data_IF_496361839411
#
_entry.id   IF_496361839411
#
_cell.length_a   1.000
_cell.length_b   1.000
_cell.length_c   1.000
_cell.angle_alpha   90.00
_cell.angle_beta   90.00
_cell.angle_gamma   90.00
#
_symmetry.space_group_name_H-M   'P 1'
#
loop_
_entity.id
_entity.type
_entity.pdbx_description
1 polymer ?
#
# COMPACT_ATOMS: atom_id res chain seq x y z
N UNK A 1 -19.03 1.54 27.43
CA UNK A 1 -19.17 1.06 26.24
C UNK A 1 -19.34 1.78 24.83
N UNK A 2 -18.32 0.75 24.04
CA UNK A 2 -17.92 1.86 22.55
C UNK A 2 -18.47 1.02 21.66
N UNK A 3 -19.41 1.43 21.59
CA UNK A 3 -19.90 0.75 19.57
C UNK A 3 -18.90 1.08 18.82
N UNK A 4 -18.41 0.23 18.44
CA UNK A 4 -18.08 0.45 16.46
C UNK A 4 -19.20 -0.08 15.56
N UNK A 5 -19.43 0.94 15.27
CA UNK A 5 -20.07 0.69 13.86
C UNK A 5 -19.84 0.40 12.56
N UNK A 6 -19.31 -1.12 12.34
CA UNK A 6 -19.17 -1.62 11.39
C UNK A 6 -20.00 -1.60 9.77
N UNK A 7 -19.64 -0.97 9.03
CA UNK A 7 -20.38 -0.70 7.72
C UNK A 7 -20.27 -2.01 7.49
N UNK A 8 -21.39 -2.83 7.14
CA UNK A 8 -21.34 -3.85 6.41
C UNK A 8 -22.88 -4.10 5.96
N UNK A 9 -23.74 -4.40 5.09
CA UNK A 9 -24.75 -4.55 4.35
C UNK A 9 -25.89 -5.62 4.83
N UNK A 10 -25.89 -5.84 6.53
CA UNK A 10 -26.60 -6.54 7.40
C UNK A 10 -26.42 -6.24 8.85
N UNK A 11 -26.97 -5.37 9.02
CA UNK A 11 -26.77 -4.78 10.71
C UNK A 11 -26.35 -5.96 12.15
N UNK A 12 -25.24 -6.57 12.26
CA UNK A 12 -25.30 -7.20 12.71
C UNK A 12 -24.09 -6.40 13.74
N UNK A 13 -24.68 -5.99 15.12
CA UNK A 13 -23.52 -5.57 16.43
C UNK A 13 -22.15 -6.69 16.63
N UNK A 14 -21.41 -5.73 16.85
CA UNK A 14 -20.03 -6.55 16.71
C UNK A 14 -19.60 -6.06 18.40
N UNK A 15 -19.90 -6.72 19.56
CA UNK A 15 -19.64 -6.66 20.74
C UNK A 15 -18.28 -6.99 20.91
N UNK A 16 -17.73 -6.52 21.34
CA UNK A 16 -16.23 -6.55 21.38
C UNK A 16 -15.44 -6.86 22.64
N UNK A 17 -16.50 -6.46 23.71
CA UNK A 17 -16.63 -7.30 25.19
C UNK A 17 -16.76 -8.66 25.01
N UNK A 18 -17.84 -9.19 23.80
CA UNK A 18 -18.14 -10.71 23.81
C UNK A 18 -16.78 -11.80 23.39
N UNK A 19 -15.95 -11.38 23.01
CA UNK A 19 -15.29 -11.79 22.09
C UNK A 19 -13.99 -11.33 23.48
N UNK A 20 -13.49 -10.49 23.76
CA UNK A 20 -12.23 -10.76 24.95
C UNK A 20 -12.98 -11.51 25.82
N UNK A 21 -14.05 -12.12 26.45
CA UNK A 21 -14.52 -12.76 27.43
C UNK A 21 -14.34 -14.38 27.00
N UNK A 22 -14.90 -14.97 25.52
CA UNK A 22 -14.68 -16.14 25.12
C UNK A 22 -13.15 -16.36 24.68
N UNK A 23 -12.79 -15.52 24.50
CA UNK A 23 -10.75 -15.19 24.31
C UNK A 23 -10.39 -16.04 25.82
N UNK A 24 -11.06 -15.34 26.86
CA UNK A 24 -10.49 -15.85 28.08
C UNK A 24 -10.77 -17.40 28.60
N UNK A 25 -11.54 -18.34 28.39
CA UNK A 25 -11.98 -19.20 28.41
C UNK A 25 -11.33 -20.27 28.09
N UNK A 26 -10.66 -20.29 27.06
CA UNK A 26 -9.98 -21.53 26.50
C UNK A 26 -8.80 -21.43 26.91
N UNK A 27 -8.35 -21.96 28.03
CA UNK A 27 -6.64 -21.98 28.37
C UNK A 27 -5.75 -22.21 27.57
N UNK A 28 -5.82 -23.13 25.94
CA UNK A 28 -4.68 -23.36 25.43
C UNK A 28 -4.87 -22.71 24.07
N UNK A 29 -5.75 -21.42 23.73
CA UNK A 29 -5.68 -21.21 22.36
C UNK A 29 -5.96 -20.03 23.00
N UNK A 30 -5.09 -18.99 23.54
CA UNK A 30 -5.40 -17.45 23.34
C UNK A 30 -4.59 -16.87 22.14
N UNK A 31 -5.03 -15.78 20.77
CA UNK A 31 -4.63 -15.03 20.50
C UNK A 31 -3.28 -14.81 20.50
N UNK A 32 -2.53 -14.29 19.92
CA UNK A 32 -1.29 -13.72 20.23
C UNK A 32 -1.29 -12.46 20.12
N UNK A 33 -1.16 -11.65 21.31
CA UNK A 33 -1.24 -10.21 21.50
C UNK A 33 0.29 -9.60 20.78
N UNK A 34 1.01 -10.22 20.45
CA UNK A 34 2.25 -9.83 19.74
C UNK A 34 1.85 -9.36 18.24
N UNK A 35 2.75 -8.14 17.66
CA UNK A 35 2.31 -8.04 16.01
C UNK A 35 3.50 -9.15 15.38
N UNK A 36 2.85 -9.23 14.11
CA UNK A 36 4.14 -9.67 13.88
C UNK A 36 5.15 -9.07 12.84
N UNK A 37 6.33 -9.92 13.16
CA UNK A 37 8.06 -9.34 13.17
C UNK A 37 7.75 -7.80 11.47
N UNK A 38 8.45 -6.69 12.22
CA UNK A 38 8.30 -5.31 11.04
C UNK A 38 7.05 -4.81 10.53
N UNK A 39 5.72 -5.18 11.62
CA UNK A 39 4.52 -4.78 11.54
C UNK A 39 4.53 -3.77 12.74
N UNK A 40 3.91 -2.81 12.99
CA UNK A 40 3.50 -1.44 13.72
C UNK A 40 2.66 -1.02 14.37
N UNK A 41 1.58 -0.60 14.99
CA UNK A 41 0.37 0.16 15.60
C UNK A 41 0.57 1.46 15.25
N UNK A 42 -0.07 2.41 14.65
CA UNK A 42 0.34 3.79 14.62
C UNK A 42 -0.54 3.93 15.43
N UNK A 43 -0.26 5.51 16.70
CA UNK A 43 -1.28 6.15 17.02
C UNK A 43 -1.84 7.80 16.52
N UNK A 44 -2.34 8.28 17.62
CA UNK A 44 -3.53 9.74 16.73
C UNK A 44 -2.11 10.39 16.24
N UNK A 45 -1.43 10.94 17.58
CA UNK A 45 -0.41 11.45 17.16
C UNK A 45 0.48 11.66 15.87
N UNK A 46 0.70 10.62 15.59
CA UNK A 46 1.91 10.05 14.04
C UNK A 46 0.80 10.35 13.47
N UNK A 47 0.18 9.83 13.36
CA UNK A 47 -1.36 9.43 11.93
C UNK A 47 -1.40 10.74 11.67
N UNK A 48 -1.41 11.76 12.31
CA UNK A 48 -1.97 13.55 12.18
C UNK A 48 -1.19 14.57 11.81
N UNK A 49 0.31 14.28 12.03
CA UNK A 49 1.30 14.45 11.42
C UNK A 49 1.76 14.18 9.88
N UNK A 50 1.47 12.71 10.06
CA UNK A 50 1.82 12.03 8.61
C UNK A 50 0.69 12.67 7.77
N UNK A 51 -0.73 12.60 7.86
CA UNK A 51 -1.67 13.37 7.21
C UNK A 51 -1.69 14.81 6.95
N UNK A 52 -1.16 15.26 8.01
CA UNK A 52 -0.72 17.20 8.04
C UNK A 52 0.53 17.24 6.51
N UNK A 53 1.43 15.93 6.67
CA UNK A 53 2.59 16.18 5.65
C UNK A 53 2.04 15.49 4.50
N UNK A 54 1.09 15.05 4.47
CA UNK A 54 0.74 14.06 3.07
C UNK A 54 -0.29 15.01 2.54
N UNK A 55 -1.03 16.08 3.14
CA UNK A 55 -1.87 17.18 2.35
C UNK A 55 -0.93 18.24 2.04
N UNK A 56 0.03 18.50 2.54
CA UNK A 56 0.88 19.87 2.02
C UNK A 56 1.55 18.90 0.71
N UNK A 57 1.77 17.89 0.55
CA UNK A 57 2.07 17.25 -0.57
C UNK A 57 1.56 17.15 -1.90
N UNK A 58 -0.03 16.79 -1.51
CA UNK A 58 -1.26 16.22 -2.47
C UNK A 58 -1.22 17.76 -3.18
N UNK A 59 -1.20 18.76 -2.37
CA UNK A 59 -1.51 20.26 -2.95
C UNK A 59 -0.61 20.19 -3.88
N UNK A 60 0.53 20.38 -3.85
CA UNK A 60 1.42 20.58 -4.74
C UNK A 60 1.51 19.63 -5.87
N UNK A 61 0.77 18.89 -5.84
CA UNK A 61 0.60 17.56 -6.88
C UNK A 61 -0.10 18.09 -7.97
N UNK A 62 -1.37 18.57 -7.30
CA UNK A 62 -2.43 19.10 -8.20
C UNK A 62 -2.28 20.44 -8.85
N UNK A 63 -1.33 21.49 -7.75
CA UNK A 63 -0.68 22.52 -8.45
C UNK A 63 0.13 22.06 -9.90
N UNK A 64 0.83 20.91 -10.25
CA UNK A 64 1.38 20.49 -11.17
C UNK A 64 1.08 20.04 -12.17
N UNK A 65 -0.35 19.50 -12.22
CA UNK A 65 -0.76 18.74 -12.53
C UNK A 65 -1.37 17.28 -12.50
N UNK A 66 -0.62 16.91 -11.38
CA UNK A 66 -0.70 15.35 -11.33
C UNK A 66 -2.32 14.83 -10.99
N UNK A 67 -2.38 13.71 -11.51
CA UNK A 67 -3.75 13.24 -11.28
C UNK A 67 -3.54 11.97 -10.26
N UNK A 68 -4.47 12.04 -9.49
CA UNK A 68 -4.53 10.80 -8.43
C UNK A 68 -4.85 9.39 -9.20
N UNK A 69 -4.05 8.92 -9.46
CA UNK A 69 -4.31 6.84 -9.56
C UNK A 69 -4.16 6.11 -8.27
N UNK A 70 -5.31 5.46 -7.95
CA UNK A 70 -5.23 4.24 -6.92
C UNK A 70 -5.23 2.96 -7.56
N UNK A 71 -4.09 1.85 -7.16
CA UNK A 71 -3.97 0.72 -8.08
C UNK A 71 -4.60 -0.29 -7.11
N UNK A 72 -5.11 -1.53 -7.02
CA UNK A 72 -5.16 -2.57 -5.77
C UNK A 72 -4.22 -2.76 -5.26
N UNK A 73 -4.18 -3.31 -4.00
CA UNK A 73 -2.92 -3.84 -2.84
C UNK A 73 -2.60 -5.62 -3.46
N UNK A 74 -3.75 -5.87 -4.19
CA UNK A 74 -3.45 -7.53 -4.25
C UNK A 74 -3.08 -7.01 -6.54
N UNK A 75 -2.09 -7.54 -6.53
CA UNK A 75 -1.64 -7.97 -8.06
C UNK A 75 -1.45 -9.58 -8.03
N UNK A 76 -1.87 -9.96 -9.44
CA UNK A 76 -1.01 -11.47 -9.71
C UNK A 76 0.54 -11.51 -9.35
N UNK A 77 0.88 -12.63 -9.35
CA UNK A 77 2.28 -12.51 -9.04
C UNK A 77 3.04 -12.11 -10.18
N UNK A 78 2.62 -12.83 -11.55
CA UNK A 78 3.31 -12.49 -12.78
C UNK A 78 3.23 -11.21 -13.16
N UNK A 79 2.11 -10.28 -12.62
CA UNK A 79 2.10 -8.66 -12.90
C UNK A 79 3.55 -8.18 -12.14
N UNK A 80 4.27 -8.38 -10.84
CA UNK A 80 4.92 -7.92 -10.14
C UNK A 80 6.40 -8.06 -10.87
N UNK A 81 6.65 -8.53 -12.34
CA UNK A 81 7.95 -8.67 -12.69
C UNK A 81 8.96 -9.03 -11.97
N UNK A 82 10.40 -8.56 -12.13
CA UNK A 82 11.82 -8.72 -11.44
C UNK A 82 11.37 -8.80 -9.92
N UNK A 83 10.33 -8.72 -8.99
CA UNK A 83 10.40 -8.81 -7.40
C UNK A 83 9.48 -10.07 -7.37
N UNK A 84 9.20 -11.10 -8.53
CA UNK A 84 8.90 -12.22 -8.15
C UNK A 84 9.92 -12.82 -7.67
N UNK A 85 9.78 -13.97 -6.52
CA UNK A 85 10.36 -14.99 -6.02
C UNK A 85 10.80 -15.75 -7.37
N UNK A 86 11.70 -16.01 -7.13
CA UNK A 86 12.28 -17.54 -8.00
C UNK A 86 11.11 -18.66 -7.74
N UNK A 87 10.91 -19.52 -8.48
CA UNK A 87 10.48 -20.07 -8.52
C UNK A 87 10.77 -21.38 -7.29
N UNK A 88 11.78 -21.25 -6.94
CA UNK A 88 12.57 -21.98 -5.59
C UNK A 88 12.43 -21.27 -4.67
N UNK A 89 11.95 -20.19 -4.61
CA UNK A 89 11.74 -19.19 -3.16
C UNK A 89 10.65 -18.36 -3.17
N UNK A 90 9.46 -18.63 -3.42
CA UNK A 90 8.25 -18.35 -3.18
C UNK A 90 8.29 -17.26 -2.52
N UNK A 91 8.63 -17.40 -1.57
CA UNK A 91 8.56 -16.09 -0.10
C UNK A 91 9.64 -15.00 0.07
N UNK A 92 10.35 -15.06 -0.73
CA UNK A 92 11.58 -14.22 -0.87
C UNK A 92 11.26 -12.69 -1.78
N UNK A 93 11.10 -11.76 -0.64
CA UNK A 93 10.99 -10.55 -1.20
C UNK A 93 9.50 -9.79 -1.14
N UNK A 94 8.35 -10.84 -1.42
CA UNK A 94 7.06 -10.25 -1.78
C UNK A 94 6.17 -11.19 -0.76
N UNK A 95 5.08 -11.18 -0.25
CA UNK A 95 4.17 -11.75 0.32
C UNK A 95 3.04 -11.94 -0.45
N UNK A 96 3.05 -13.47 -1.16
CA UNK A 96 2.17 -13.90 -1.52
C UNK A 96 1.28 -15.11 -1.18
N UNK A 97 -0.01 -15.27 -1.66
CA UNK A 97 -0.23 -16.49 -1.40
C UNK A 97 -1.11 -16.66 -2.57
N UNK A 98 -2.03 -18.13 -2.26
CA UNK A 98 -2.60 -18.83 -3.51
C UNK A 98 -4.36 -18.66 -3.48
N UNK A 99 -4.70 -18.27 -4.52
CA UNK A 99 -6.20 -17.99 -4.85
C UNK A 99 -6.96 -18.77 -5.53
N UNK A 100 -7.70 -19.99 -5.24
CA UNK A 100 -7.79 -20.96 -6.49
C UNK A 100 -6.57 -21.58 -7.15
N UNK A 101 -6.35 -21.41 -7.97
CA UNK A 101 -5.25 -21.82 -9.46
C UNK A 101 -4.25 -20.28 -9.89
N UNK A 102 -4.35 -19.35 -9.16
CA UNK A 102 -3.45 -17.84 -9.45
C UNK A 102 -2.55 -17.64 -8.20
N UNK A 103 -1.88 -17.50 -7.96
CA UNK A 103 -0.88 -16.42 -7.12
C UNK A 103 -0.95 -14.78 -7.35
N UNK A 104 -1.43 -14.62 -5.99
CA UNK A 104 -1.58 -13.26 -5.91
C UNK A 104 -0.47 -12.91 -4.94
N UNK A 105 -0.05 -11.55 -5.09
CA UNK A 105 0.94 -10.60 -4.45
C UNK A 105 0.74 -9.80 -3.37
N UNK A 106 0.94 -9.39 -2.62
CA UNK A 106 0.89 -7.56 -2.08
C UNK A 106 1.76 -6.77 -2.69
N UNK A 107 1.56 -5.92 -3.47
CA UNK A 107 2.26 -4.43 -3.83
C UNK A 107 3.80 -4.51 -3.23
N UNK A 108 4.77 -4.73 -3.74
CA UNK A 108 6.21 -4.60 -3.53
C UNK A 108 6.44 -2.83 -3.00
N UNK A 109 5.79 -2.18 -4.09
CA UNK A 109 5.71 -0.52 -4.48
C UNK A 109 4.53 -0.23 -5.49
N UNK A 110 4.83 0.94 -5.76
CA UNK A 110 3.12 1.32 -6.38
C UNK A 110 3.86 1.96 -8.52
N UNK A 111 4.87 1.44 -8.48
CA UNK A 111 5.21 1.23 -9.86
C UNK A 111 4.89 -0.05 -10.48
N UNK A 112 4.90 -0.91 -9.95
CA UNK A 112 4.79 -2.34 -11.09
C UNK A 112 3.20 -2.17 -11.27
N UNK A 113 2.03 -1.70 -10.25
CA UNK A 113 0.86 -1.59 -10.61
C UNK A 113 0.68 -0.46 -11.68
N UNK A 114 1.44 0.37 -11.62
CA UNK A 114 1.40 1.69 -12.57
C UNK A 114 1.75 1.14 -14.14
N UNK A 115 3.25 0.31 -13.97
CA UNK A 115 3.29 -0.21 -15.42
C UNK A 115 1.73 -0.99 -16.00
N UNK A 116 1.17 -2.04 -15.18
CA UNK A 116 0.21 -2.88 -15.78
C UNK A 116 -0.44 -2.44 -16.15
N UNK A 117 -1.24 -0.91 -15.58
CA UNK A 117 -2.58 -0.31 -15.61
C UNK A 117 -2.21 0.59 -16.87
N UNK A 118 -0.96 1.29 -17.25
CA UNK A 118 -0.49 1.85 -18.20
C UNK A 118 -1.02 0.98 -19.59
N UNK A 119 0.06 0.02 -19.36
CA UNK A 119 0.23 -1.48 -20.65
C UNK A 119 -1.61 -1.54 -20.63
N UNK A 120 -1.98 -1.24 -19.78
CA UNK A 120 -3.81 -1.75 -19.71
C UNK A 120 -4.50 -0.77 -20.65
N UNK A 121 -3.90 0.50 -20.82
CA UNK A 121 -4.71 1.54 -20.93
C UNK A 121 -4.16 2.75 -21.82
N UNK A 122 -2.66 2.22 -22.59
CA UNK A 122 -2.02 3.07 -23.06
C UNK A 122 -2.51 3.97 -23.95
N UNK A 123 -3.62 3.47 -24.85
CA UNK A 123 -3.64 4.20 -26.31
C UNK A 123 -5.10 5.31 -24.95
N UNK A 124 -5.68 5.09 -24.08
CA UNK A 124 -6.57 6.26 -24.11
C UNK A 124 -5.72 7.34 -22.93
N UNK A 125 -4.66 6.95 -21.87
CA UNK A 125 -4.05 7.61 -21.34
C UNK A 125 -3.34 9.16 -22.11
N UNK A 126 -3.80 10.29 -21.48
CA UNK A 126 -2.81 11.08 -22.25
C UNK A 126 -1.39 11.17 -22.43
N UNK A 127 -0.76 11.74 -22.99
CA UNK A 127 0.87 11.85 -22.60
C UNK A 127 1.74 13.70 -23.08
N UNK A 128 2.27 13.02 -21.67
CA UNK A 128 2.51 12.77 -20.93
C UNK A 128 1.53 12.49 -19.86
N UNK A 129 1.18 11.32 -19.17
CA UNK A 129 0.75 11.05 -18.39
C UNK A 129 1.51 11.59 -16.70
N UNK A 130 0.69 12.46 -16.39
CA UNK A 130 1.51 12.67 -15.08
C UNK A 130 0.29 12.14 -13.41
N UNK A 131 0.91 11.14 -13.06
CA UNK A 131 0.16 10.39 -11.96
C UNK A 131 1.12 10.69 -10.45
N UNK A 132 0.04 11.12 -9.63
CA UNK A 132 0.84 10.24 -8.22
C UNK A 132 -0.37 9.23 -7.58
N UNK A 133 0.70 9.22 -6.51
CA UNK A 133 -0.68 7.83 -5.80
C UNK A 133 0.03 7.86 -3.96
N UNK A 134 -0.50 7.42 -3.26
CA UNK A 134 -0.29 7.14 -1.68
C UNK A 134 -1.16 6.00 -1.86
N UNK A 135 -0.54 5.00 -0.90
CA UNK A 135 -0.24 3.97 -0.81
C UNK A 135 0.32 3.06 0.07
N UNK A 136 0.15 1.93 1.18
CA UNK A 136 0.79 0.91 1.70
C UNK A 136 1.10 0.23 0.84
N UNK A 137 2.58 -0.64 1.22
CA UNK A 137 3.58 -1.50 0.35
C UNK A 137 3.81 -2.45 1.42
N UNK A 138 4.00 -3.56 0.67
CA UNK A 138 4.71 -4.40 1.45
C UNK A 138 5.75 -5.55 1.29
N UNK A 139 6.69 -5.39 2.18
CA UNK A 139 8.29 -6.24 1.64
C UNK A 139 8.57 -7.38 2.26
N UNK A 140 8.46 -8.41 2.04
CA UNK A 140 8.73 -9.36 2.90
C UNK A 140 10.54 -9.60 2.85
N UNK A 141 10.71 -8.54 3.57
CA UNK A 141 12.54 -8.34 3.95
C UNK A 141 12.73 -8.63 5.40
N UNK A 142 13.92 -8.74 6.00
CA UNK A 142 14.30 -9.01 7.16
C UNK A 142 14.25 -7.21 7.78
N UNK A 143 13.34 -7.37 8.84
CA UNK A 143 12.86 -5.96 9.26
C UNK A 143 14.56 -5.47 10.57
N UNK A 144 14.43 -4.18 10.54
CA UNK A 144 15.42 -3.62 11.06
C UNK A 144 15.01 -2.07 11.91
N UNK A 145 15.66 -1.47 12.53
CA UNK A 145 15.47 -0.29 13.04
C UNK A 145 15.07 0.58 11.72
N UNK A 146 13.84 1.62 11.72
CA UNK A 146 13.63 2.25 10.88
C UNK A 146 13.23 1.85 9.64
N UNK A 147 13.38 -0.13 9.23
CA UNK A 147 13.05 -0.99 8.34
C UNK A 147 11.73 -1.83 8.75
N UNK A 148 10.86 -1.43 8.37
CA UNK A 148 8.96 -1.82 8.60
C UNK A 148 8.96 -2.60 7.52
N UNK A 149 8.09 -3.50 7.36
CA UNK A 149 7.75 -4.68 6.25
C UNK A 149 6.42 -3.74 5.71
N UNK A 150 5.97 -3.41 6.65
CA UNK A 150 4.46 -2.24 5.87
C UNK A 150 5.11 -0.65 6.17
N UNK A 151 4.68 -0.46 5.33
CA UNK A 151 4.89 1.62 5.45
C UNK A 151 3.81 1.77 4.39
N UNK A 152 3.92 3.31 4.65
CA UNK A 152 3.00 4.24 3.52
C UNK A 152 4.41 4.85 2.50
N UNK A 153 3.77 4.98 1.00
CA UNK A 153 4.85 5.11 -0.11
C UNK A 153 4.11 5.84 -0.79
N UNK A 154 4.54 7.38 -0.82
CA UNK A 154 3.89 8.39 -1.82
C UNK A 154 4.91 8.29 -3.03
N UNK A 155 4.38 8.20 -4.07
CA UNK A 155 4.84 8.50 -5.71
C UNK A 155 4.43 9.19 -6.61
N UNK A 156 5.08 9.96 -7.49
CA UNK A 156 4.85 10.48 -8.51
C UNK A 156 5.76 10.40 -9.73
N UNK A 157 4.72 9.96 -10.37
CA UNK A 157 5.42 9.94 -12.03
C UNK A 157 4.98 10.37 -13.46
N UNK A 158 6.01 10.37 -14.14
CA UNK A 158 5.69 11.19 -15.64
C UNK A 158 6.19 9.60 -16.42
N UNK A 159 4.95 9.54 -17.18
CA UNK A 159 5.35 8.19 -18.17
C UNK A 159 4.49 8.74 -19.45
N UNK A 160 5.62 8.28 -20.60
CA UNK A 160 5.47 8.63 -22.11
C UNK A 160 5.93 10.08 -22.75
N UNK A 161 6.92 10.59 -21.72
CA UNK A 161 7.55 11.39 -22.04
C UNK A 161 9.41 10.99 -22.12
N UNK A 162 10.24 11.65 -23.15
CA UNK A 162 11.50 11.65 -22.78
C UNK A 162 11.96 12.96 -22.74
N UNK A 163 11.27 13.70 -22.05
CA UNK A 163 12.26 15.64 -21.97
C UNK A 163 12.77 15.00 -20.56
N UNK A 164 13.76 15.73 -20.16
CA UNK A 164 14.36 16.27 -19.18
C UNK A 164 13.89 17.34 -18.57
N UNK A 165 12.69 18.07 -19.08
CA UNK A 165 11.36 18.72 -18.53
C UNK A 165 10.90 18.25 -17.60
N UNK A 166 10.31 16.63 -17.18
CA UNK A 166 10.08 15.92 -16.68
C UNK A 166 10.83 15.70 -15.55
N UNK A 167 11.58 15.36 -15.36
CA UNK A 167 12.98 15.30 -14.42
C UNK A 167 13.18 16.95 -13.38
N UNK A 168 13.18 17.48 -14.60
CA UNK A 168 13.56 19.12 -14.16
C UNK A 168 12.50 19.60 -12.54
N UNK A 169 11.23 19.47 -13.43
CA UNK A 169 9.76 19.56 -13.04
C UNK A 169 9.34 19.11 -11.52
N UNK A 170 9.99 17.65 -11.19
CA UNK A 170 9.80 16.70 -10.09
C UNK A 170 10.96 17.35 -9.19
N UNK A 171 12.11 17.67 -9.47
CA UNK A 171 13.27 18.50 -8.79
C UNK A 171 12.60 19.69 -8.24
N UNK A 172 11.55 20.86 -9.05
CA UNK A 172 10.93 22.27 -8.22
C UNK A 172 9.99 21.69 -7.18
N UNK A 173 9.41 20.76 -7.43
CA UNK A 173 8.06 19.95 -6.64
C UNK A 173 8.65 20.31 -5.25
N UNK A 174 9.78 19.43 -4.92
CA UNK A 174 10.06 18.74 -3.49
C UNK A 174 10.45 19.90 -3.10
N UNK A 175 11.07 21.08 -3.69
CA UNK A 175 11.68 22.34 -2.97
C UNK A 175 9.98 22.97 -2.48
N UNK A 176 8.87 22.49 -2.56
CA UNK A 176 8.28 23.84 -2.42
C UNK A 176 7.14 22.62 -1.04
#
# INVERSE_FOLDING_TARGET
>A
LVRALVCGTRGRWFESTLLYHRMTKEKNNKPSKELPLGFVDRQEKELLVRDFIISNIKEVMIKYGFQYLETPSFEYSDSIGKFLPDKDRPDEGVFSFRDENKWLSLRYDLTAPLARYVAKNYLEIPKPFKRYQLGTVWRNEKPGPGRFREFLQFDADFVGTKSLQADAELCVMIQK
#
